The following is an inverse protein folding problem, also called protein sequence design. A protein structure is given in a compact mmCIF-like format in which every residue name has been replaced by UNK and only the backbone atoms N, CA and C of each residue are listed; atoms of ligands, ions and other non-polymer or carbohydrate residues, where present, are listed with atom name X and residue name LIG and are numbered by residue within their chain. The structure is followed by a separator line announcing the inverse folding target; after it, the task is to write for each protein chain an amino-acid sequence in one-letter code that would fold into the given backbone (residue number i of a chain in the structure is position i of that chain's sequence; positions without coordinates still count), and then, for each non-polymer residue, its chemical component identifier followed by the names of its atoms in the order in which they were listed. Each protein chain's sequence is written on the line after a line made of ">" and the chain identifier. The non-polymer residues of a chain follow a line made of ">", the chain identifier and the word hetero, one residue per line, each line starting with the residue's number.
data_IF_320460825397
#
_entry.id   IF_320460825397
#
_cell.length_a   1.000
_cell.length_b   1.000
_cell.length_c   1.000
_cell.angle_alpha   90.00
_cell.angle_beta   90.00
_cell.angle_gamma   90.00
#
_symmetry.space_group_name_H-M   'P 1'
#
loop_
_entity.id
_entity.type
_entity.pdbx_description
1 polymer ?
#
# COMPACT_ATOMS: atom_id res chain seq x y z
N UNK A 1 -9.46 13.81 -21.64
CA UNK A 1 -7.80 13.15 -22.19
C UNK A 1 -7.74 12.48 -20.75
N UNK A 2 -7.59 11.59 -20.36
CA UNK A 2 -7.47 10.59 -19.19
C UNK A 2 -5.90 11.28 -19.30
N UNK A 3 -5.70 11.42 -17.65
CA UNK A 3 -3.67 11.51 -17.78
C UNK A 3 -3.78 10.41 -17.17
N UNK A 4 -3.51 9.57 -17.96
CA UNK A 4 -3.02 7.67 -17.57
C UNK A 4 -1.83 7.50 -17.07
N UNK A 5 -1.96 7.61 -15.63
CA UNK A 5 -0.49 6.71 -15.32
C UNK A 5 0.17 5.47 -16.02
N UNK A 6 -0.51 5.00 -17.17
CA UNK A 6 -0.25 3.77 -18.24
C UNK A 6 0.23 4.34 -19.44
N UNK A 7 -0.07 5.98 -19.40
CA UNK A 7 0.75 6.87 -20.54
C UNK A 7 1.92 7.47 -21.54
N UNK A 8 2.91 6.48 -20.14
CA UNK A 8 4.14 6.04 -20.83
C UNK A 8 4.16 4.88 -21.87
N UNK A 9 2.91 3.65 -22.12
CA UNK A 9 2.91 2.88 -22.44
C UNK A 9 1.40 3.08 -24.15
N UNK A 10 1.73 4.61 -24.18
CA UNK A 10 0.89 4.80 -25.76
C UNK A 10 1.35 3.78 -26.55
N UNK A 11 1.48 3.06 -26.98
CA UNK A 11 1.84 1.66 -27.97
C UNK A 11 1.74 0.22 -27.27
N UNK A 12 1.40 -0.70 -28.15
CA UNK A 12 1.56 -1.84 -27.98
C UNK A 12 3.36 -2.81 -28.22
N UNK A 13 3.28 -3.56 -27.74
CA UNK A 13 4.61 -4.29 -28.19
C UNK A 13 5.89 -3.66 -28.16
N UNK A 14 6.41 -2.94 -27.42
CA UNK A 14 8.25 -2.95 -27.06
C UNK A 14 8.25 -3.74 -25.61
N UNK A 15 9.13 -4.73 -26.01
CA UNK A 15 10.04 -5.36 -24.78
C UNK A 15 10.95 -4.42 -24.41
N UNK A 16 11.78 -3.76 -25.21
CA UNK A 16 12.83 -3.02 -24.85
C UNK A 16 12.00 -2.13 -24.16
N UNK A 17 11.18 -1.59 -23.85
CA UNK A 17 10.41 -0.55 -22.83
C UNK A 17 10.22 -0.67 -22.19
N UNK A 18 9.59 -2.62 -21.97
CA UNK A 18 9.09 -3.10 -20.55
C UNK A 18 10.66 -3.53 -19.93
N UNK A 19 11.46 -3.67 -20.51
CA UNK A 19 12.99 -3.76 -19.56
C UNK A 19 13.48 -2.78 -18.93
N UNK A 20 13.47 -1.56 -19.86
CA UNK A 20 13.77 -0.35 -19.50
C UNK A 20 13.48 0.15 -18.06
N UNK A 21 11.93 -0.25 -17.82
CA UNK A 21 10.85 0.02 -17.02
C UNK A 21 11.31 -0.49 -15.95
N UNK A 22 12.18 -1.92 -16.06
CA UNK A 22 12.30 -2.63 -14.71
C UNK A 22 14.07 -2.64 -14.93
N UNK A 23 14.53 -1.85 -15.39
CA UNK A 23 16.02 -1.38 -15.00
C UNK A 23 15.82 -0.61 -14.05
N UNK A 24 14.81 0.71 -14.49
CA UNK A 24 14.39 2.46 -14.28
C UNK A 24 14.23 2.46 -12.62
N UNK A 25 13.05 1.25 -12.41
CA UNK A 25 12.47 1.35 -11.42
C UNK A 25 13.70 1.44 -10.10
N UNK A 26 14.57 1.23 -9.96
CA UNK A 26 15.52 0.97 -8.57
C UNK A 26 15.73 2.57 -8.54
N UNK A 27 16.07 3.42 -9.54
CA UNK A 27 16.80 5.14 -8.97
C UNK A 27 14.92 5.16 -8.54
N UNK A 28 14.24 5.17 -8.66
CA UNK A 28 12.53 5.28 -7.94
C UNK A 28 12.57 4.89 -6.21
N UNK A 29 13.08 3.85 -5.89
CA UNK A 29 13.34 3.22 -4.84
C UNK A 29 13.92 4.23 -4.01
N UNK A 30 13.25 4.23 -2.69
CA UNK A 30 13.85 5.07 -1.31
C UNK A 30 14.61 4.21 -0.88
N UNK A 31 15.78 4.72 -1.06
CA UNK A 31 17.00 3.79 -0.32
C UNK A 31 16.93 4.05 1.27
N UNK A 32 16.63 5.22 1.80
CA UNK A 32 16.73 5.40 3.49
C UNK A 32 15.26 5.12 4.47
N UNK A 33 14.40 3.90 3.97
CA UNK A 33 13.70 3.87 4.90
C UNK A 33 13.56 4.63 6.37
N UNK A 34 15.00 3.72 7.25
CA UNK A 34 15.09 4.00 8.13
C UNK A 34 15.35 5.23 8.80
N UNK A 35 15.32 6.31 7.68
CA UNK A 35 15.55 7.87 7.74
C UNK A 35 14.21 8.31 8.10
N UNK A 36 13.09 8.30 7.95
CA UNK A 36 11.94 8.98 7.47
C UNK A 36 11.12 8.94 9.43
N UNK A 37 10.91 10.22 8.97
CA UNK A 37 10.13 10.75 10.98
C UNK A 37 8.54 10.01 10.20
N UNK A 38 8.39 8.85 11.20
CA UNK A 38 6.99 8.17 11.24
C UNK A 38 6.22 8.70 11.95
N UNK A 39 6.51 9.43 12.84
CA UNK A 39 5.34 10.35 13.29
C UNK A 39 4.83 11.26 12.30
N UNK A 40 5.93 12.40 11.55
CA UNK A 40 5.32 13.28 10.45
C UNK A 40 5.03 12.13 9.49
N UNK A 41 5.40 11.27 9.26
CA UNK A 41 4.45 10.20 7.80
C UNK A 41 3.25 10.34 8.19
N UNK A 42 2.62 9.48 9.11
CA UNK A 42 1.38 8.98 9.99
C UNK A 42 0.85 10.21 9.85
N UNK A 43 0.94 11.36 10.17
CA UNK A 43 0.42 12.93 10.23
C UNK A 43 -0.06 12.97 9.06
N UNK A 44 0.80 12.99 8.09
CA UNK A 44 0.39 13.08 6.69
C UNK A 44 -0.06 12.65 5.74
N UNK A 45 -0.22 10.56 6.36
CA UNK A 45 -0.79 10.00 5.05
C UNK A 45 -2.33 10.36 5.76
N UNK A 46 -2.51 10.55 7.34
CA UNK A 46 -3.63 11.03 7.82
C UNK A 46 -4.61 11.75 7.09
N UNK A 47 -4.11 13.35 7.05
CA UNK A 47 -4.15 14.22 6.64
C UNK A 47 -4.81 14.53 4.95
N UNK A 48 -3.79 13.33 4.04
CA UNK A 48 -3.84 12.78 2.75
C UNK A 48 -5.96 12.54 2.55
N UNK A 49 -5.58 11.29 3.72
CA UNK A 49 -6.94 10.36 3.47
C UNK A 49 -8.02 11.10 3.78
N UNK A 50 -8.08 12.04 5.04
CA UNK A 50 -8.98 12.85 5.50
C UNK A 50 -9.69 13.56 3.81
N UNK A 51 -8.69 14.33 3.56
CA UNK A 51 -8.60 15.48 2.75
C UNK A 51 -9.11 14.37 1.65
N UNK A 52 -8.41 13.38 0.82
CA UNK A 52 -9.55 12.82 0.01
C UNK A 52 -11.02 12.18 0.09
N UNK A 53 -11.16 12.27 1.54
CA UNK A 53 -12.80 11.40 1.72
C UNK A 53 -13.58 12.73 1.66
N UNK A 54 -12.78 13.46 2.44
CA UNK A 54 -13.78 14.91 2.79
C UNK A 54 -14.14 15.47 0.68
N UNK A 55 -13.20 15.83 -0.07
CA UNK A 55 -13.59 16.49 -1.33
C UNK A 55 -13.63 15.43 -2.07
N UNK A 56 -14.28 13.95 -2.17
CA UNK A 56 -14.41 13.43 -3.19
C UNK A 56 -12.71 12.96 -4.02
N UNK A 57 -11.45 12.96 -3.85
CA UNK A 57 -10.76 13.11 -4.55
C UNK A 57 -10.52 11.64 -4.76
N UNK A 58 -10.13 11.63 -6.57
CA UNK A 58 -9.72 10.73 -7.15
C UNK A 58 -8.56 9.93 -6.47
N UNK A 59 -8.50 8.60 -6.44
CA UNK A 59 -7.19 7.60 -4.97
C UNK A 59 -6.13 7.78 -5.49
N UNK A 60 -5.98 8.40 -6.90
CA UNK A 60 -4.61 8.29 -7.57
C UNK A 60 -3.82 9.96 -7.37
N UNK A 61 -4.55 10.72 -6.82
CA UNK A 61 -4.14 12.29 -6.39
C UNK A 61 -3.46 11.62 -5.25
N UNK A 62 -4.55 11.64 -4.31
CA UNK A 62 -3.88 10.82 -3.03
C UNK A 62 -2.80 9.88 -3.27
N UNK A 63 -2.62 8.90 -3.98
CA UNK A 63 -1.45 7.72 -3.90
C UNK A 63 -0.08 9.26 -4.57
N UNK A 64 -0.23 9.79 -5.47
CA UNK A 64 1.06 10.77 -5.73
C UNK A 64 1.30 11.67 -4.68
N UNK A 65 0.34 12.15 -3.63
CA UNK A 65 0.82 12.87 -2.62
C UNK A 65 1.51 11.93 -1.35
N UNK A 66 1.04 10.84 -1.31
CA UNK A 66 1.64 10.42 -0.48
C UNK A 66 3.03 9.91 -0.98
N UNK A 67 3.44 9.51 -2.18
CA UNK A 67 4.85 9.32 -3.14
C UNK A 67 5.66 10.40 -2.52
N UNK A 68 4.70 11.53 -3.05
CA UNK A 68 5.46 13.43 -2.93
C UNK A 68 6.19 13.31 -1.15
N UNK A 69 5.13 12.83 -0.68
CA UNK A 69 5.36 13.02 1.31
C UNK A 69 6.71 12.03 1.00
N UNK A 70 6.72 10.74 1.21
CA UNK A 70 7.96 9.76 1.08
C UNK A 70 8.87 10.25 0.82
N UNK A 71 8.74 10.51 -0.61
CA UNK A 71 10.09 11.50 -1.30
C UNK A 71 10.79 12.57 -0.84
N UNK A 72 10.28 13.33 0.25
CA UNK A 72 10.68 14.13 0.43
C UNK A 72 11.68 14.38 1.84
N UNK A 73 10.72 13.10 2.42
CA UNK A 73 10.62 13.29 3.98
C UNK A 73 12.32 12.47 4.20
N UNK A 74 12.51 11.62 3.51
CA UNK A 74 13.92 10.83 3.07
C UNK A 74 14.93 11.77 2.91
N UNK A 75 14.80 13.36 2.11
CA UNK A 75 15.47 14.20 1.79
C UNK A 75 15.87 15.21 2.80
N UNK A 76 14.70 15.64 3.41
CA UNK A 76 14.26 16.61 4.24
C UNK A 76 13.76 16.61 5.84
N UNK A 77 14.48 16.72 6.60
CA UNK A 77 13.96 16.64 8.18
C UNK A 77 12.74 17.62 8.02
N UNK A 78 11.95 17.44 9.14
CA UNK A 78 10.90 18.28 9.37
C UNK A 78 11.10 18.87 10.78
N UNK A 79 11.30 20.50 11.14
CA UNK A 79 12.06 21.23 12.04
C UNK A 79 11.17 20.56 13.54
N UNK A 80 11.40 20.05 14.32
CA UNK A 80 11.15 19.57 15.65
C UNK A 80 9.94 20.49 16.14
N UNK A 81 8.95 20.46 16.44
CA UNK A 81 7.81 21.84 17.58
C UNK A 81 7.30 22.72 16.36
N UNK A 82 7.38 21.98 15.27
CA UNK A 82 6.64 22.90 13.85
C UNK A 82 5.19 22.22 13.52
N UNK A 83 4.65 21.28 14.00
CA UNK A 83 3.40 19.95 13.43
C UNK A 83 2.79 21.18 12.55
N UNK A 84 2.60 21.89 12.29
CA UNK A 84 1.84 22.87 10.67
C UNK A 84 2.43 22.65 9.81
N UNK A 85 4.37 22.06 9.54
CA UNK A 85 5.12 22.03 8.93
C UNK A 85 4.62 21.01 8.16
N UNK A 86 4.09 19.93 8.70
CA UNK A 86 3.62 18.59 7.99
C UNK A 86 2.50 18.84 7.40
N UNK A 87 1.40 19.59 8.14
CA UNK A 87 0.20 20.14 7.44
C UNK A 87 0.21 20.69 6.18
N UNK A 88 1.40 21.83 6.27
CA UNK A 88 1.75 22.54 4.80
C UNK A 88 2.28 21.62 3.84
N UNK A 89 3.23 20.85 4.35
CA UNK A 89 3.71 19.55 3.32
C UNK A 89 2.43 18.95 2.52
N UNK A 90 2.00 18.45 3.15
CA UNK A 90 0.74 17.52 3.20
C UNK A 90 -0.47 18.47 1.68
N UNK A 91 -0.76 19.40 2.58
CA UNK A 91 -1.66 20.46 1.52
C UNK A 91 -0.58 20.83 0.08
N UNK A 92 0.35 20.74 0.20
CA UNK A 92 1.31 21.11 -1.21
C UNK A 92 1.43 20.26 -1.97
N UNK A 93 1.62 19.19 -1.31
CA UNK A 93 2.05 17.67 -2.22
C UNK A 93 0.30 17.22 -2.73
N UNK A 94 -0.98 17.51 -2.09
CA UNK A 94 -2.14 17.10 -2.90
C UNK A 94 -2.03 18.23 -4.03
N UNK A 95 -1.64 19.27 -3.86
CA UNK A 95 -1.68 20.40 -4.82
C UNK A 95 -0.90 20.27 -6.13
N UNK A 96 0.14 19.64 -5.82
CA UNK A 96 1.34 19.08 -6.35
C UNK A 96 0.61 17.71 -7.84
N UNK A 97 0.07 17.28 -6.90
CA UNK A 97 -0.84 15.64 -7.09
C UNK A 97 -1.88 16.10 -8.19
N UNK A 98 -2.88 16.94 -7.84
CA UNK A 98 -3.81 17.06 -8.60
C UNK A 98 -3.40 18.10 -9.82
N UNK A 99 -2.12 19.41 -9.85
CA UNK A 99 -1.65 19.76 -11.03
C UNK A 99 -1.01 18.78 -11.68
N UNK A 100 -0.05 17.25 -11.48
CA UNK A 100 0.11 16.51 -12.11
C UNK A 100 -0.82 15.72 -12.69
N UNK A 101 -2.53 16.11 -12.41
CA UNK A 101 -3.49 14.75 -13.19
C UNK A 101 -4.31 15.80 -13.64
N UNK A 102 -5.28 15.30 -14.42
CA UNK A 102 -6.42 16.24 -15.68
C UNK A 102 -7.45 16.98 -14.42
N UNK A 103 -7.24 16.20 -12.98
CA UNK A 103 -8.52 17.30 -12.36
C UNK A 103 -7.63 18.35 -11.64
N UNK A 104 -8.22 19.48 -11.85
CA UNK A 104 -7.76 20.80 -11.20
C UNK A 104 -8.37 20.97 -10.12
N UNK A 105 -8.07 20.67 -9.29
CA UNK A 105 -9.21 20.86 -7.81
C UNK A 105 -8.44 22.16 -6.79
N UNK A 106 -9.42 23.10 -6.24
CA UNK A 106 -8.79 24.04 -6.13
C UNK A 106 -8.30 23.86 -4.46
N UNK A 107 -6.70 24.58 -4.52
CA UNK A 107 -6.05 24.30 -3.09
C UNK A 107 -6.86 24.75 -2.09
N UNK A 108 -8.20 25.51 -1.72
CA UNK A 108 -9.00 25.84 -1.03
C UNK A 108 -10.02 24.83 -0.28
N UNK A 109 -9.93 23.88 -1.24
CA UNK A 109 -10.91 22.63 -0.90
C UNK A 109 -9.76 22.03 -0.08
N UNK A 110 -8.94 21.32 0.00
CA UNK A 110 -7.94 21.00 0.92
C UNK A 110 -8.11 21.97 2.19
N UNK A 111 -7.88 22.71 2.75
CA UNK A 111 -7.97 23.84 3.95
C UNK A 111 -9.18 23.72 4.17
N UNK A 112 -10.47 22.69 4.39
CA UNK A 112 -11.77 23.00 5.07
C UNK A 112 -11.67 23.07 5.98
N UNK A 113 -11.39 21.80 6.69
CA UNK A 113 -11.50 21.16 7.96
C UNK A 113 -10.71 21.79 9.38
N UNK A 114 -11.08 22.73 10.11
CA UNK A 114 -10.34 22.86 11.44
C UNK A 114 -8.28 22.84 11.37
N UNK A 115 -8.00 23.76 11.22
CA UNK A 115 -6.47 24.14 11.91
C UNK A 115 -5.83 25.05 11.09
N UNK A 116 -3.99 25.13 10.89
CA UNK A 116 -3.97 26.19 10.16
C UNK A 116 -4.21 26.31 8.78
N UNK A 117 -4.95 27.46 8.54
CA UNK A 117 -5.05 28.04 7.16
C UNK A 117 -3.74 28.29 6.57
N UNK A 118 -3.29 28.44 5.36
CA UNK A 118 -2.29 28.82 4.53
C UNK A 118 -2.56 29.18 3.65
N UNK A 119 -1.66 30.81 3.14
CA UNK A 119 -1.96 31.58 1.83
C UNK A 119 -1.63 30.90 0.78
N UNK A 120 -2.26 31.41 -0.61
CA UNK A 120 -1.94 30.60 -1.67
C UNK A 120 0.04 30.94 -2.12
N UNK A 121 0.18 31.96 -1.47
CA UNK A 121 2.03 32.12 -1.46
C UNK A 121 2.87 31.44 -0.72
N UNK A 122 2.45 31.22 0.63
CA UNK A 122 2.80 29.78 1.79
C UNK A 122 2.99 28.61 0.75
N UNK A 123 1.87 28.20 0.40
CA UNK A 123 1.85 27.13 -0.33
C UNK A 123 2.39 27.11 -1.63
N UNK A 124 2.59 27.87 -2.55
CA UNK A 124 3.44 27.90 -3.48
C UNK A 124 4.89 27.47 -3.39
N UNK A 125 5.45 28.60 -2.20
CA UNK A 125 6.80 28.42 -1.30
C UNK A 125 7.12 26.58 -1.40
N UNK A 126 6.06 25.95 -0.72
CA UNK A 126 6.48 24.93 -0.14
C UNK A 126 6.18 24.07 -1.37
N UNK A 127 5.55 24.44 -2.38
CA UNK A 127 5.38 23.63 -3.48
C UNK A 127 6.63 23.49 -4.39
N UNK A 128 7.77 24.30 -4.37
CA UNK A 128 8.79 24.63 -4.68
C UNK A 128 9.94 23.67 -4.24
N UNK A 129 9.69 24.02 -2.69
CA UNK A 129 10.55 23.04 -1.71
C UNK A 129 10.24 21.62 -1.80
N UNK A 130 8.98 21.16 -2.40
CA UNK A 130 8.87 19.87 -2.66
C UNK A 130 9.44 19.25 -3.97
N UNK A 131 9.14 20.07 -5.00
CA UNK A 131 9.38 19.86 -6.27
C UNK A 131 11.17 19.97 -6.22
N UNK A 132 12.06 20.92 -5.66
CA UNK A 132 13.60 20.88 -5.33
C UNK A 132 14.10 19.96 -4.56
N UNK A 133 13.11 19.35 -3.71
CA UNK A 133 13.86 17.95 -2.84
C UNK A 133 13.31 16.59 -3.71
N UNK A 134 12.63 16.89 -4.75
CA UNK A 134 11.82 15.76 -5.58
C UNK A 134 13.10 15.63 -6.73
N UNK A 135 14.05 16.57 -7.29
CA UNK A 135 14.66 17.04 -8.71
C UNK A 135 13.63 17.36 -9.48
N UNK A 136 12.55 17.42 -9.46
CA UNK A 136 11.48 17.94 -10.67
C UNK A 136 10.79 16.82 -11.05
N UNK A 137 11.05 15.04 -10.79
CA UNK A 137 10.62 14.08 -10.93
C UNK A 137 9.29 13.81 -10.69
N UNK A 138 8.56 14.52 -10.63
CA UNK A 138 6.94 14.05 -10.06
C UNK A 138 6.62 13.09 -10.40
N UNK A 139 6.95 12.53 -11.79
CA UNK A 139 5.82 10.78 -12.41
C UNK A 139 7.32 10.34 -12.11
N UNK A 140 7.63 9.35 -11.10
CA UNK A 140 7.77 8.78 -10.73
C UNK A 140 7.30 7.19 -11.20
N UNK A 141 8.33 6.08 -11.40
CA UNK A 141 7.78 4.77 -11.87
C UNK A 141 6.34 4.02 -10.99
N UNK A 142 5.67 3.96 -11.46
CA UNK A 142 4.26 3.55 -10.06
C UNK A 142 4.12 2.17 -10.31
N UNK A 143 3.81 1.21 -9.28
CA UNK A 143 3.58 -0.46 -9.78
C UNK A 143 2.15 -0.62 -10.86
N UNK A 144 1.88 0.51 -10.64
CA UNK A 144 0.42 0.76 -11.88
C UNK A 144 0.67 0.54 -13.44
N UNK A 145 1.88 1.14 -13.59
CA UNK A 145 3.06 0.98 -14.95
C UNK A 145 3.20 -0.36 -14.94
N UNK A 146 3.43 -1.64 -14.03
CA UNK A 146 3.59 -2.90 -14.32
C UNK A 146 2.47 -3.68 -14.57
N UNK A 147 1.36 -3.66 -14.02
CA UNK A 147 0.02 -4.14 -13.94
C UNK A 147 -0.37 -4.76 -14.93
N UNK A 148 -0.42 -4.33 -16.20
CA UNK A 148 -0.15 -4.51 -18.20
C UNK A 148 0.08 -5.37 -18.02
N UNK A 149 1.78 -5.56 -17.74
CA UNK A 149 2.46 -6.54 -17.94
C UNK A 149 1.92 -8.19 -16.93
N UNK A 150 2.28 -7.96 -15.87
CA UNK A 150 1.63 -8.90 -15.25
C UNK A 150 0.15 -9.81 -14.93
N UNK A 151 -0.88 -8.71 -16.13
CA UNK A 151 -2.39 -9.74 -16.52
C UNK A 151 -2.44 -10.39 -17.36
N UNK A 152 -0.54 -10.55 -18.40
CA UNK A 152 -0.40 -11.38 -19.58
C UNK A 152 -0.34 -12.41 -18.69
N UNK A 153 0.45 -12.63 -18.02
CA UNK A 153 0.50 -14.07 -17.43
C UNK A 153 -1.06 -14.66 -16.52
N UNK A 154 -1.96 -13.71 -16.57
CA UNK A 154 -2.98 -14.41 -15.86
C UNK A 154 -3.88 -15.24 -17.07
N UNK A 155 -4.16 -17.08 -16.80
CA UNK A 155 -4.58 -17.82 -17.54
C UNK A 155 -5.50 -17.02 -18.66
N UNK A 156 -5.76 -17.47 -19.82
CA UNK A 156 -6.56 -16.60 -20.70
C UNK A 156 -7.81 -16.59 -20.51
N UNK A 157 -8.72 -15.74 -20.52
CA UNK A 157 -10.18 -15.49 -19.74
C UNK A 157 -10.87 -14.65 -20.62
N UNK A 158 -12.02 -14.66 -20.08
CA UNK A 158 -13.24 -13.01 -20.54
C UNK A 158 -12.34 -11.72 -20.36
N UNK A 159 -12.42 -10.92 -21.62
CA UNK A 159 -12.06 -9.47 -21.15
C UNK A 159 -12.32 -8.80 -19.76
N UNK A 160 -13.50 -9.29 -19.18
CA UNK A 160 -14.35 -8.70 -18.10
C UNK A 160 -13.64 -8.90 -17.06
N UNK A 161 -13.06 -10.17 -16.93
CA UNK A 161 -12.03 -11.08 -16.24
C UNK A 161 -10.92 -10.40 -15.46
N UNK A 162 -10.08 -9.72 -17.00
CA UNK A 162 -9.13 -8.96 -16.29
C UNK A 162 -9.18 -7.44 -16.04
N UNK A 163 -10.07 -7.16 -16.33
CA UNK A 163 -10.75 -5.57 -15.93
C UNK A 163 -11.05 -6.57 -14.38
N UNK A 164 -11.27 -7.26 -14.28
CA UNK A 164 -11.50 -7.44 -12.46
C UNK A 164 -10.62 -7.37 -11.28
N UNK A 165 -9.52 -8.20 -12.34
CA UNK A 165 -8.39 -8.74 -11.63
C UNK A 165 -7.46 -7.08 -11.75
N UNK A 166 -7.07 -6.14 -12.44
CA UNK A 166 -6.72 -5.30 -12.77
C UNK A 166 -7.37 -4.04 -11.29
N UNK A 167 -8.62 -3.89 -11.48
CA UNK A 167 -9.32 -3.16 -11.01
C UNK A 167 -9.18 -3.56 -8.91
N UNK A 168 -9.53 -4.93 -9.10
CA UNK A 168 -8.68 -5.15 -7.51
C UNK A 168 -7.54 -5.02 -6.90
N UNK A 169 -6.21 -5.47 -8.18
CA UNK A 169 -4.96 -5.20 -8.00
C UNK A 169 -4.79 -3.62 -7.60
N UNK A 170 -5.19 -2.77 -8.31
CA UNK A 170 -5.40 -1.06 -8.10
C UNK A 170 -5.97 -0.93 -7.02
N UNK A 171 -6.90 -1.70 -6.33
CA UNK A 171 -7.46 -1.10 -4.73
C UNK A 171 -6.27 -1.80 -3.87
N UNK A 172 -5.82 -2.73 -3.90
CA UNK A 172 -4.93 -3.18 -3.00
C UNK A 172 -3.64 -2.57 -3.04
N UNK A 173 -2.97 -2.14 -4.38
CA UNK A 173 -1.81 -1.00 -4.11
C UNK A 173 -1.69 0.18 -3.67
N UNK A 174 -3.39 1.02 -3.81
CA UNK A 174 -3.66 2.23 -3.28
C UNK A 174 -3.59 1.87 -2.08
N UNK A 175 -4.52 0.72 -0.90
CA UNK A 175 -4.26 0.41 0.30
C UNK A 175 -3.14 0.24 0.89
N UNK A 176 -2.34 -0.57 0.57
CA UNK A 176 -0.79 -0.73 0.94
C UNK A 176 -0.14 0.54 0.81
N UNK A 177 -0.15 1.37 0.17
CA UNK A 177 0.98 2.39 0.51
C UNK A 177 0.83 3.13 1.70
N UNK A 178 -0.53 2.84 2.56
CA UNK A 178 -0.36 3.36 3.62
C UNK A 178 0.68 2.90 4.33
N UNK A 179 1.09 1.54 4.55
CA UNK A 179 2.19 0.95 5.45
C UNK A 179 3.70 1.05 4.99
N UNK A 180 4.38 1.42 5.39
CA UNK A 180 5.84 2.40 5.58
C UNK A 180 6.90 0.99 4.67
N UNK A 181 6.49 -0.26 4.99
CA UNK A 181 7.14 -1.14 4.38
C UNK A 181 7.00 -1.24 2.91
N UNK A 182 5.82 -0.53 2.34
CA UNK A 182 5.61 -0.68 0.68
C UNK A 182 7.03 0.26 0.14
N UNK A 183 7.61 1.07 1.38
CA UNK A 183 8.82 1.64 0.40
C UNK A 183 9.83 0.90 0.00
N UNK A 184 10.08 -0.03 1.09
CA UNK A 184 11.26 -1.35 0.21
C UNK A 184 11.23 -2.03 -0.70
N UNK A 185 9.82 -2.16 -1.34
CA UNK A 185 9.93 -2.87 -2.17
C UNK A 185 9.70 -2.48 -3.54
N UNK A 186 10.29 -2.99 -4.86
CA UNK A 186 10.40 -2.31 -6.03
C UNK A 186 8.98 -2.25 -6.39
N UNK A 187 8.46 -0.88 -7.45
CA UNK A 187 7.27 -0.94 -8.02
C UNK A 187 6.67 -2.35 -8.58
N UNK A 188 7.42 -2.82 -9.25
CA UNK A 188 7.26 -4.19 -9.94
C UNK A 188 6.86 -5.45 -9.47
N UNK A 189 7.22 -5.49 -8.00
CA UNK A 189 7.58 -6.40 -7.15
C UNK A 189 5.74 -6.29 -6.39
N UNK A 190 5.40 -5.25 -5.82
CA UNK A 190 4.33 -4.77 -5.29
C UNK A 190 2.64 -4.74 -6.74
N UNK A 191 3.42 -4.41 -8.04
CA UNK A 191 2.43 -4.84 -8.75
C UNK A 191 1.92 -6.09 -8.86
N UNK A 192 2.80 -7.06 -9.36
CA UNK A 192 3.10 -8.53 -9.02
C UNK A 192 2.29 -8.67 -7.82
N UNK A 193 2.99 -8.75 -6.55
CA UNK A 193 1.89 -8.72 -5.10
C UNK A 193 0.46 -8.75 -5.17
N UNK A 194 0.33 -7.27 -5.57
CA UNK A 194 -1.35 -6.94 -5.93
C UNK A 194 -1.89 -7.55 -6.53
N UNK A 195 -1.33 -8.30 -7.58
CA UNK A 195 -2.22 -9.08 -8.54
C UNK A 195 -2.42 -10.36 -7.94
N UNK A 196 -1.12 -11.27 -7.72
CA UNK A 196 -1.49 -12.16 -6.84
C UNK A 196 -1.94 -12.23 -5.56
N UNK A 197 -2.40 -10.99 -4.92
CA UNK A 197 -3.04 -11.23 -3.96
C UNK A 197 -4.68 -10.99 -4.43
N UNK A 198 -4.97 -10.65 -5.49
CA UNK A 198 -6.25 -10.31 -6.14
C UNK A 198 -6.74 -11.26 -6.58
N UNK A 199 -5.56 -12.51 -7.05
CA UNK A 199 -5.96 -13.61 -7.81
C UNK A 199 -6.51 -14.35 -7.33
N UNK A 200 -6.05 -14.45 -5.92
CA UNK A 200 -5.89 -15.37 -4.91
C UNK A 200 -7.50 -15.17 -4.25
N UNK A 201 -7.99 -13.81 -3.67
CA UNK A 201 -9.39 -13.35 -3.11
C UNK A 201 -10.31 -13.75 -3.93
N UNK A 202 -10.36 -13.59 -5.17
CA UNK A 202 -11.33 -13.52 -6.37
C UNK A 202 -11.63 -14.58 -7.47
N UNK A 203 -10.08 -15.03 -7.87
CA UNK A 203 -10.20 -15.97 -8.79
C UNK A 203 -9.08 -17.57 -8.25
N UNK A 204 -9.39 -17.80 -7.74
CA UNK A 204 -9.20 -19.18 -6.66
C UNK A 204 -8.54 -20.74 -8.00
N UNK A 205 -10.21 -20.58 -8.60
CA UNK A 205 -9.45 -21.44 -9.92
C UNK A 205 -8.16 -21.12 -11.05
N UNK A 206 -8.25 -20.04 -11.14
CA UNK A 206 -7.00 -19.35 -11.58
C UNK A 206 -5.67 -19.42 -11.45
N UNK A 207 -5.96 -19.41 -9.80
CA UNK A 207 -4.53 -18.80 -8.89
C UNK A 207 -3.16 -19.47 -9.00
N UNK A 208 -3.50 -20.76 -8.80
CA UNK A 208 -2.44 -21.93 -8.57
C UNK A 208 -1.82 -21.72 -10.42
N UNK A 209 -2.30 -21.45 -11.38
CA UNK A 209 -1.43 -21.29 -12.62
C UNK A 209 -0.75 -19.80 -12.90
N UNK A 210 -1.88 -18.99 -12.74
CA UNK A 210 -1.16 -17.33 -12.49
C UNK A 210 0.03 -17.53 -11.44
N UNK A 211 0.07 -18.25 -10.11
CA UNK A 211 1.14 -17.87 -9.53
C UNK A 211 2.48 -18.81 -9.54
N UNK A 212 2.40 -19.97 -10.51
CA UNK A 212 3.37 -20.43 -11.27
C UNK A 212 3.93 -19.90 -11.88
N UNK A 213 3.20 -19.11 -12.98
CA UNK A 213 3.62 -18.22 -14.11
C UNK A 213 4.27 -16.68 -13.72
N UNK A 214 3.95 -16.12 -12.66
CA UNK A 214 4.28 -14.78 -12.26
C UNK A 214 5.81 -15.33 -11.06
N UNK A 215 5.76 -16.30 -10.37
CA UNK A 215 7.23 -17.00 -9.81
C UNK A 215 8.32 -17.81 -10.08
N UNK A 216 7.81 -17.73 -12.05
CA UNK A 216 8.65 -18.07 -13.16
C UNK A 216 9.12 -16.98 -14.18
N UNK A 217 9.12 -15.70 -13.58
CA UNK A 217 9.31 -14.41 -14.43
C UNK A 217 10.49 -13.94 -13.79
N UNK A 218 11.15 -13.93 -14.71
CA UNK A 218 12.94 -13.49 -14.54
C UNK A 218 13.19 -12.18 -13.72
N UNK A 219 11.97 -11.59 -14.34
CA UNK A 219 11.94 -9.75 -13.58
C UNK A 219 11.33 -9.70 -12.19
N UNK A 220 11.42 -10.52 -11.45
CA UNK A 220 10.48 -10.72 -10.54
C UNK A 220 11.52 -11.76 -9.50
N UNK A 221 12.22 -10.86 -8.00
CA UNK A 221 12.50 -11.78 -7.12
C UNK A 221 11.26 -12.73 -6.51
N UNK A 222 11.57 -13.92 -5.99
CA UNK A 222 10.54 -14.63 -5.77
C UNK A 222 10.46 -14.88 -4.29
N UNK A 223 11.82 -14.36 -3.08
CA UNK A 223 11.40 -14.15 -2.05
C UNK A 223 10.74 -12.41 -1.89
N UNK A 224 11.12 -11.33 -2.11
CA UNK A 224 10.44 -10.11 -2.30
C UNK A 224 9.10 -9.87 -3.05
N UNK A 225 8.73 -11.35 -3.70
CA UNK A 225 7.31 -10.95 -3.85
C UNK A 225 6.41 -11.80 -2.91
N UNK A 226 7.23 -12.73 -2.20
CA UNK A 226 6.40 -13.56 -1.10
C UNK A 226 6.25 -12.47 0.31
N UNK A 227 7.75 -12.20 0.72
CA UNK A 227 7.27 -10.83 1.74
C UNK A 227 6.27 -9.89 1.37
N UNK A 228 6.37 -8.84 -0.07
CA UNK A 228 5.44 -8.14 -0.46
C UNK A 228 4.02 -8.41 -0.06
N UNK A 229 3.94 -9.41 -0.63
CA UNK A 229 2.29 -10.54 -0.80
C UNK A 229 2.12 -10.49 0.81
N UNK A 230 3.08 -10.84 1.60
CA UNK A 230 2.39 -10.65 3.29
C UNK A 230 2.49 -9.21 3.78
N UNK A 231 3.03 -8.71 3.19
CA UNK A 231 2.72 -7.10 3.67
C UNK A 231 1.93 -6.11 3.25
N UNK A 232 1.04 -6.36 2.35
CA UNK A 232 -0.01 -6.37 1.67
C UNK A 232 -1.40 -7.00 2.09
N UNK A 233 -0.94 -8.14 2.56
CA UNK A 233 -2.23 -8.52 3.41
C UNK A 233 -2.78 -8.13 4.45
N UNK A 234 -4.00 -7.90 4.41
CA UNK A 234 -5.08 -6.80 5.53
C UNK A 234 -5.02 -7.86 6.50
N UNK A 235 -4.94 -7.55 7.96
CA UNK A 235 -4.86 -8.12 8.79
C UNK A 235 -6.40 -8.87 8.93
N UNK A 236 -7.14 -9.30 8.01
CA UNK A 236 -8.17 -10.07 8.17
C UNK A 236 -7.86 -11.10 8.33
N UNK A 237 -9.01 -12.11 9.26
CA UNK A 237 -8.27 -13.27 9.69
C UNK A 237 -7.89 -14.24 9.12
N UNK A 238 -6.75 -14.84 9.27
CA UNK A 238 -6.23 -15.83 8.41
C UNK A 238 -6.51 -17.29 8.64
N UNK A 239 -7.06 -18.11 7.31
CA UNK A 239 -6.73 -19.28 7.29
C UNK A 239 -5.46 -19.83 7.40
N UNK A 240 -5.11 -20.40 8.36
CA UNK A 240 -3.72 -21.09 8.90
C UNK A 240 -3.29 -22.29 7.56
N UNK A 241 -2.52 -21.67 6.74
CA UNK A 241 -1.54 -22.42 5.35
C UNK A 241 -0.95 -22.98 6.24
N UNK A 242 -0.76 -24.13 7.05
CA UNK A 242 0.00 -24.85 7.47
C UNK A 242 0.77 -25.59 6.54
N UNK A 243 2.41 -25.10 6.19
CA UNK A 243 3.14 -25.75 5.27
C UNK A 243 3.28 -27.00 6.02
N UNK A 244 3.75 -27.94 5.06
CA UNK A 244 3.30 -29.74 5.83
C UNK A 244 3.42 -30.43 5.25
N UNK A 245 5.12 -30.68 4.61
CA UNK A 245 5.70 -31.95 3.60
C UNK A 245 6.34 -32.80 5.17
N UNK A 246 6.06 -33.70 5.41
CA UNK A 246 6.95 -34.91 5.81
C UNK A 246 6.32 -36.23 5.45
N UNK A 247 7.20 -37.32 5.29
CA UNK A 247 6.35 -38.48 5.21
C UNK A 247 7.01 -39.66 6.06
N UNK A 248 6.23 -40.93 6.36
CA UNK A 248 6.69 -41.94 7.16
C UNK A 248 6.20 -42.48 8.59
N UNK A 249 5.00 -43.13 8.35
CA UNK A 249 4.99 -44.16 9.10
C UNK A 249 5.22 -44.49 10.40
N UNK A 250 4.42 -45.12 11.50
CA UNK A 250 4.08 -46.04 12.48
C UNK A 250 2.89 -46.16 12.98
N UNK A 251 2.69 -47.52 13.02
CA UNK A 251 1.69 -48.33 13.89
C UNK A 251 1.58 -48.05 14.89
N UNK A 252 -0.30 -48.23 15.95
CA UNK A 252 -0.01 -48.29 17.20
C UNK A 252 -1.73 -47.89 17.42
N UNK A 253 -2.38 -49.10 17.71
CA UNK A 253 -3.51 -49.27 18.81
C UNK A 253 -4.35 -48.34 19.81
N UNK A 254 -5.52 -49.03 19.17
CA UNK A 254 -6.86 -48.22 19.87
C UNK A 254 -7.00 -48.25 21.33
N UNK A 255 -7.30 -46.95 21.70
CA UNK A 255 -7.95 -47.07 23.24
C UNK A 255 -9.15 -45.80 23.11
N UNK A 256 -9.72 -46.70 24.38
CA UNK A 256 -11.22 -45.50 24.33
C UNK A 256 -11.27 -45.45 26.06
N UNK A 257 -11.83 -43.81 26.52
CA UNK A 257 -12.63 -43.58 27.68
C UNK A 257 -13.33 -42.69 28.04
N UNK A 258 -14.70 -42.96 28.82
CA UNK A 258 -15.45 -41.50 29.26
C UNK A 258 -14.82 -41.94 30.94
N UNK A 259 -15.37 -40.87 31.80
CA UNK A 259 -16.56 -40.15 31.66
C UNK A 259 -15.93 -38.84 33.02
N UNK A 260 -16.48 -37.61 32.92
CA UNK A 260 -16.12 -36.33 33.94
C UNK A 260 -16.48 -36.64 35.24
N UNK A 261 -16.49 -35.36 35.79
CA UNK A 261 -16.69 -34.98 37.41
C UNK A 261 -15.74 -35.23 37.93
N UNK A 262 -15.59 -33.72 38.72
CA UNK A 262 -15.22 -33.90 40.57
C UNK A 262 -15.51 -32.19 40.73
N UNK A 263 -16.42 -31.91 41.77
CA UNK A 263 -16.67 -31.69 43.11
C UNK A 263 -16.05 -30.55 43.61
N UNK A 264 -17.20 -29.03 43.70
CA UNK A 264 -16.86 -27.76 44.53
C UNK A 264 -16.92 -28.26 45.66
N UNK A 265 -15.86 -27.46 46.36
CA UNK A 265 -15.54 -27.60 47.97
C UNK A 265 -15.57 -25.98 48.65
N UNK A 266 -16.76 -25.67 49.23
CA UNK A 266 -17.20 -24.72 50.58
C UNK A 266 -15.45 -24.42 51.40
N UNK A 267 -15.33 -23.63 51.96
CA UNK A 267 -16.31 -22.57 52.33
C UNK A 267 -15.48 -21.20 52.61
N UNK A 268 -16.20 -20.15 53.07
CA UNK A 268 -16.19 -18.79 53.82
C UNK A 268 -14.71 -18.47 54.15
N UNK A 269 -14.57 -17.23 54.43
CA UNK A 269 -15.05 -15.89 55.10
C UNK A 269 -14.88 -14.37 54.52
N UNK A 270 -15.17 -13.25 54.92
CA UNK A 270 -15.93 -12.58 55.57
C UNK A 270 -15.65 -10.93 55.83
N UNK A 271 -16.59 -10.13 55.27
CA UNK A 271 -16.62 -8.71 56.36
C UNK A 271 -15.46 -7.73 56.18
N UNK A 272 -15.70 -6.38 55.45
CA UNK A 272 -16.51 -5.18 56.16
C UNK A 272 -16.89 -4.59 54.66
N UNK A 273 -17.51 -2.89 54.77
CA UNK A 273 -18.94 -2.67 55.50
C UNK A 273 -19.08 -1.36 54.67
N UNK A 274 -20.68 -0.60 55.64
CA UNK A 274 -20.54 0.65 54.83
C UNK A 274 -19.95 2.29 55.14
N UNK A 275 -20.04 3.13 54.90
CA UNK A 275 -20.86 3.87 55.38
C UNK A 275 -21.93 4.66 54.37
N UNK A 276 -22.48 5.79 55.05
CA UNK A 276 -23.55 6.80 54.27
C UNK A 276 -22.63 7.96 53.86
N UNK A 277 -23.00 9.09 53.10
CA UNK A 277 -23.75 9.96 53.12
C UNK A 277 -24.66 10.43 51.93
#
# INVERSE_FOLDING_TARGET
>A
MEFDLESQLTSSEDWASISNLFATEADHMISTVGAIDLCARREAVSLVLQVQSDCNLEPIIAYLAISYIDRYLTKREIPRGKPWVVRLLSISCLSLASKMNTNSIAVSDFQRKEGFIFDSQTIQRMELLVLGALDWRMLSITPFSFLRFFITFFPPGQLPLLQTLKAQATQIILKAQIEIKMLEFKPSVVAASALLSAAYEFFPNQFLAFRAALTSCEFVNKEKLWECSRAMAIPTAAPAVTDGCEDSASTGTLSSSNTPVTVLGRLCSSTESEPTV
#
